data_IF_406527683617
#
_entry.id   IF_406527683617
#
_cell.length_a   1.000
_cell.length_b   1.000
_cell.length_c   1.000
_cell.angle_alpha   90.00
_cell.angle_beta   90.00
_cell.angle_gamma   90.00
#
_symmetry.space_group_name_H-M   'P 1'
#
loop_
_entity.id
_entity.type
_entity.pdbx_description
1 polymer ?
#
# COMPACT_ATOMS: atom_id res chain seq x y z
N UNK A 1 5.59 -14.40 10.11
CA UNK A 1 4.16 -14.04 9.77
C UNK A 1 3.71 -12.97 8.81
N UNK A 2 4.33 -12.66 7.89
CA UNK A 2 3.73 -12.59 6.00
C UNK A 2 2.70 -13.63 5.84
N UNK A 3 3.74 -14.59 5.35
CA UNK A 3 2.60 -16.16 5.07
C UNK A 3 1.43 -16.66 5.81
N UNK A 4 1.40 -16.18 7.22
CA UNK A 4 0.60 -16.51 7.68
C UNK A 4 -0.69 -14.98 7.57
N UNK A 5 -0.48 -14.05 6.99
CA UNK A 5 -1.31 -12.88 6.51
C UNK A 5 -1.65 -13.17 5.27
N UNK A 6 -0.73 -13.71 4.34
CA UNK A 6 -1.35 -13.98 3.01
C UNK A 6 -2.40 -15.32 3.39
N UNK A 7 -2.06 -16.11 4.08
CA UNK A 7 -3.27 -17.24 4.12
C UNK A 7 -4.19 -16.63 4.67
N UNK A 8 -4.23 -15.79 5.73
CA UNK A 8 -5.56 -15.45 6.52
C UNK A 8 -6.62 -14.56 5.51
N UNK A 9 -5.56 -13.47 4.25
CA UNK A 9 -6.53 -12.72 3.81
C UNK A 9 -7.17 -13.60 2.47
N UNK A 10 -6.42 -15.10 2.13
CA UNK A 10 -7.33 -15.40 1.14
C UNK A 10 -8.31 -16.94 2.04
N UNK A 11 -8.43 -16.18 2.99
CA UNK A 11 -9.71 -16.68 4.13
C UNK A 11 -10.93 -15.83 4.02
N UNK A 12 -9.94 -14.45 4.01
CA UNK A 12 -11.29 -13.52 4.16
C UNK A 12 -11.87 -13.01 2.86
N UNK A 13 -10.97 -13.49 1.99
CA UNK A 13 -11.30 -12.68 0.87
C UNK A 13 -10.61 -14.06 -0.61
N UNK A 14 -11.44 -14.71 -1.15
CA UNK A 14 -11.63 -16.08 -1.84
C UNK A 14 -10.43 -15.30 -3.01
N UNK A 15 -10.63 -14.35 -3.56
CA UNK A 15 -10.25 -13.64 -5.83
C UNK A 15 -8.41 -13.79 -4.76
N UNK A 16 -8.23 -13.11 -3.70
CA UNK A 16 -7.16 -13.03 -3.20
C UNK A 16 -6.06 -14.49 -3.64
N UNK A 17 -6.93 -15.22 -3.38
CA UNK A 17 -6.24 -17.15 -3.38
C UNK A 17 -6.23 -17.35 -4.98
N UNK A 18 -6.86 -17.06 -5.62
CA UNK A 18 -7.40 -17.15 -7.26
C UNK A 18 -5.84 -16.68 -7.45
N UNK A 19 -5.94 -15.05 -7.69
CA UNK A 19 -4.72 -14.45 -8.20
C UNK A 19 -3.40 -14.61 -7.41
N UNK A 20 -3.05 -15.15 -6.24
CA UNK A 20 -1.86 -15.95 -5.79
C UNK A 20 -1.84 -17.05 -6.50
N UNK A 21 -2.62 -17.91 -6.40
CA UNK A 21 -2.30 -18.86 -7.66
C UNK A 21 -2.21 -19.08 -9.08
N UNK A 22 -1.72 -17.79 -9.50
CA UNK A 22 -1.46 -17.57 -11.01
C UNK A 22 -0.28 -16.89 -10.97
N UNK A 23 0.72 -16.40 -9.57
CA UNK A 23 1.90 -16.16 -9.88
C UNK A 23 2.77 -17.11 -9.90
N UNK A 24 3.98 -17.27 -10.23
CA UNK A 24 5.05 -18.05 -9.53
C UNK A 24 5.20 -18.11 -7.86
N UNK A 25 5.58 -19.31 -7.62
CA UNK A 25 5.81 -19.33 -5.95
C UNK A 25 6.67 -18.64 -5.25
N UNK A 26 7.95 -18.04 -6.25
CA UNK A 26 8.85 -17.29 -5.86
C UNK A 26 8.04 -15.79 -5.54
N UNK A 27 7.35 -15.61 -6.08
CA UNK A 27 6.74 -14.46 -6.48
C UNK A 27 5.85 -13.95 -5.25
N UNK A 28 5.04 -15.30 -4.84
CA UNK A 28 4.15 -15.04 -3.77
C UNK A 28 5.27 -14.85 -2.41
N UNK A 29 6.57 -15.78 -2.39
CA UNK A 29 7.19 -16.07 -1.04
C UNK A 29 7.89 -14.39 -1.04
N UNK A 30 8.19 -13.41 -2.08
CA UNK A 30 8.63 -12.35 -1.86
C UNK A 30 7.59 -11.55 -1.42
N UNK A 31 6.19 -11.66 -1.92
CA UNK A 31 5.38 -11.08 -1.06
C UNK A 31 5.04 -11.13 0.07
N UNK A 32 5.01 -12.19 0.20
CA UNK A 32 5.48 -12.39 2.07
C UNK A 32 6.13 -12.18 2.82
N UNK A 33 7.26 -12.17 2.25
CA UNK A 33 8.60 -11.33 2.78
C UNK A 33 8.80 -10.22 2.81
N UNK A 34 8.28 -9.12 1.87
CA UNK A 34 7.95 -7.69 1.66
C UNK A 34 6.74 -7.60 3.14
N UNK A 35 5.82 -7.76 2.81
CA UNK A 35 4.63 -7.71 4.10
C UNK A 35 5.26 -7.83 5.66
N UNK A 36 6.15 -8.96 5.85
CA UNK A 36 6.64 -9.22 7.19
C UNK A 36 7.74 -8.00 7.44
N UNK A 37 8.98 -7.54 6.37
CA UNK A 37 9.90 -6.70 6.35
C UNK A 37 9.20 -5.11 6.74
N UNK A 38 8.13 -4.64 5.65
CA UNK A 38 7.44 -3.22 6.01
C UNK A 38 6.52 -3.28 7.29
N UNK A 39 5.66 -4.33 7.88
CA UNK A 39 4.95 -4.27 9.06
C UNK A 39 6.47 -4.02 10.52
N UNK A 40 7.86 -5.03 10.25
CA UNK A 40 8.63 -4.97 11.35
C UNK A 40 9.36 -3.53 11.06
N UNK A 41 9.68 -3.35 9.81
CA UNK A 41 10.32 -1.92 9.94
C UNK A 41 9.24 -0.71 10.50
N UNK A 42 7.84 -1.02 10.06
CA UNK A 42 7.35 0.55 10.60
C UNK A 42 6.80 -0.03 12.32
N UNK A 43 7.45 -1.21 12.61
CA UNK A 43 7.28 -0.70 14.52
C UNK A 43 8.18 -0.71 14.94
N UNK A 44 9.69 -0.41 14.63
CA UNK A 44 11.15 -0.47 14.83
C UNK A 44 11.30 0.91 14.88
N UNK A 45 10.41 1.85 14.14
CA UNK A 45 10.49 3.31 14.11
C UNK A 45 9.32 4.12 15.27
N UNK A 46 8.65 3.10 15.82
CA UNK A 46 7.32 3.81 16.85
C UNK A 46 7.58 4.61 17.71
N UNK A 47 8.47 4.47 18.41
CA UNK A 47 9.04 5.64 19.50
C UNK A 47 9.04 7.22 19.40
N UNK A 48 9.53 7.13 17.88
CA UNK A 48 9.83 8.45 16.63
C UNK A 48 8.55 9.13 16.00
N UNK A 49 6.96 9.54 16.67
CA UNK A 49 6.36 9.65 16.08
C UNK A 49 6.58 10.62 14.50
N UNK A 50 7.33 11.85 14.72
CA UNK A 50 7.54 12.40 13.47
C UNK A 50 8.35 11.61 12.37
N UNK A 51 9.41 10.59 12.89
CA UNK A 51 10.38 10.17 12.53
C UNK A 51 8.93 8.80 11.45
N UNK A 52 8.46 8.07 12.36
CA UNK A 52 7.21 7.69 12.01
C UNK A 52 6.63 7.94 11.37
N UNK A 53 6.02 9.66 11.31
CA UNK A 53 5.10 9.98 10.05
C UNK A 53 5.82 9.60 8.62
N UNK A 54 6.73 10.31 8.90
CA UNK A 54 7.46 10.19 7.13
C UNK A 54 7.83 8.81 7.02
N UNK A 55 8.49 8.23 7.35
CA UNK A 55 9.11 7.13 7.03
C UNK A 55 8.22 5.70 7.20
N UNK A 56 7.31 6.13 7.76
CA UNK A 56 5.99 4.90 7.38
C UNK A 56 5.39 5.56 6.10
N UNK A 57 5.52 6.53 6.18
CA UNK A 57 4.57 6.88 4.60
C UNK A 57 5.60 6.68 3.73
N UNK A 58 6.81 6.79 3.56
CA UNK A 58 8.12 6.36 2.72
C UNK A 58 8.38 4.82 2.07
N UNK A 59 8.02 4.37 3.29
CA UNK A 59 8.09 2.62 3.29
C UNK A 59 6.38 2.30 2.71
N UNK A 60 5.33 2.83 3.04
CA UNK A 60 4.19 1.86 2.80
C UNK A 60 3.85 2.14 1.27
N UNK A 61 4.19 3.58 1.24
CA UNK A 61 4.34 4.28 -0.28
C UNK A 61 4.88 3.16 -0.93
N UNK A 62 6.32 3.18 -1.34
CA UNK A 62 7.03 2.17 -1.86
C UNK A 62 6.26 0.56 -1.82
N UNK A 63 6.26 0.48 -0.66
CA UNK A 63 5.18 -1.09 -0.76
C UNK A 63 3.83 -0.94 -1.66
N UNK A 64 3.21 -0.43 -1.66
CA UNK A 64 1.75 -0.08 -2.42
C UNK A 64 2.54 0.68 -4.07
N UNK A 65 3.81 0.77 -4.55
CA UNK A 65 3.96 1.01 -5.59
C UNK A 65 4.59 0.05 -6.11
N UNK A 66 5.23 -1.07 -5.24
CA UNK A 66 5.54 -2.37 -5.64
C UNK A 66 4.04 -3.11 -6.31
N UNK A 67 3.27 -3.07 -5.62
CA UNK A 67 1.93 -3.90 -5.75
C UNK A 67 1.28 -3.41 -7.28
N UNK A 68 1.61 -2.05 -7.33
CA UNK A 68 0.96 -1.61 -8.43
C UNK A 68 1.89 -2.37 -9.63
N UNK A 69 3.07 -2.73 -9.56
CA UNK A 69 3.63 -3.32 -10.67
C UNK A 69 2.82 -4.83 -11.06
N UNK A 70 2.26 -5.36 -10.37
CA UNK A 70 0.96 -6.24 -10.19
C UNK A 70 -0.12 -6.29 -10.52
N UNK A 71 -0.48 -5.04 -11.02
CA UNK A 71 -1.67 -4.52 -11.41
C UNK A 71 -1.87 -5.34 -12.89
N UNK A 72 -1.39 -5.47 -13.60
CA UNK A 72 -1.12 -6.10 -15.23
C UNK A 72 -1.59 -7.60 -14.81
N UNK A 73 -1.35 -8.25 -14.03
CA UNK A 73 -1.30 -9.42 -14.05
C UNK A 73 -2.73 -10.19 -12.35
N UNK A 74 -3.12 -9.20 -12.49
CA UNK A 74 -4.50 -9.08 -11.87
C UNK A 74 -4.49 -8.68 -10.47
N UNK A 75 -3.75 -8.11 -9.94
CA UNK A 75 -3.66 -7.33 -8.39
C UNK A 75 -4.63 -6.20 -8.31
N UNK A 76 -5.26 -6.29 -7.76
CA UNK A 76 -6.60 -5.43 -7.34
C UNK A 76 -6.45 -4.96 -5.82
N UNK A 77 -6.85 -3.29 -6.00
CA UNK A 77 -6.29 -2.13 -4.89
C UNK A 77 -7.45 -2.60 -3.71
N UNK A 78 -8.52 -3.26 -4.14
CA UNK A 78 -9.90 -3.53 -2.79
C UNK A 78 -8.88 -4.86 -2.10
N UNK A 79 -7.79 -5.70 -2.59
CA UNK A 79 -7.55 -6.90 -1.99
C UNK A 79 -6.58 -5.80 -0.73
N UNK A 80 -5.74 -4.47 -0.69
CA UNK A 80 -5.55 -4.33 0.47
C UNK A 80 -6.23 -4.29 1.73
N UNK A 81 -7.53 -3.56 1.75
CA UNK A 81 -8.21 -4.31 2.83
C UNK A 81 -8.48 -5.36 3.31
N UNK A 82 -8.60 -6.60 2.90
CA UNK A 82 -8.38 -8.04 3.97
C UNK A 82 -6.77 -8.27 3.87
N UNK A 83 -6.05 -7.76 3.25
CA UNK A 83 -4.60 -7.82 3.54
C UNK A 83 -4.71 -7.53 4.79
N UNK A 84 -4.99 -6.17 5.23
CA UNK A 84 -4.63 -4.95 6.83
C UNK A 84 -5.43 -5.47 8.06
N UNK A 85 -6.89 -5.92 7.81
CA UNK A 85 -7.60 -7.12 8.36
C UNK A 85 -6.71 -8.00 8.69
N UNK A 86 -6.46 -9.08 7.95
CA UNK A 86 -5.05 -9.86 8.14
C UNK A 86 -4.35 -9.55 9.07
N UNK A 87 -3.32 -8.60 8.49
CA UNK A 87 -2.52 -8.09 9.28
C UNK A 87 -2.69 -7.38 10.68
N UNK A 88 -3.83 -6.68 11.02
CA UNK A 88 -3.94 -6.63 12.34
C UNK A 88 -4.45 -8.20 13.33
N UNK A 89 -5.10 -9.35 13.04
CA UNK A 89 -5.32 -10.40 13.51
C UNK A 89 -4.20 -11.06 13.81
N UNK A 90 -3.14 -11.05 12.41
CA UNK A 90 -2.25 -11.75 13.07
C UNK A 90 -1.06 -11.03 14.33
N UNK A 91 -0.89 -9.89 13.86
CA UNK A 91 -0.28 -8.88 15.09
C UNK A 91 -0.95 -8.67 16.34
N UNK A 92 -1.84 -8.94 16.78
CA UNK A 92 -3.14 -9.45 17.87
C UNK A 92 -2.61 -10.58 18.51
N UNK A 93 -2.59 -11.96 17.43
CA UNK A 93 -2.48 -12.96 17.88
C UNK A 93 -1.02 -13.18 18.80
N UNK A 94 -0.13 -12.40 17.85
CA UNK A 94 1.41 -12.53 18.26
C UNK A 94 1.72 -11.90 19.98
N UNK A 95 0.99 -10.76 20.08
CA UNK A 95 0.11 -9.82 21.44
C UNK A 95 0.42 -11.65 22.65
N UNK A 96 -0.24 -12.61 22.24
CA UNK A 96 -0.17 -13.67 23.22
C UNK A 96 -1.07 -13.72 24.56
N UNK A 97 -1.80 -12.45 24.72
CA UNK A 97 -2.63 -12.17 25.65
C UNK A 97 -1.77 -11.24 26.75
N UNK A 98 -0.34 -10.83 26.48
CA UNK A 98 0.57 -9.75 27.04
C UNK A 98 -0.46 -8.72 27.33
N UNK A 99 -1.33 -8.10 26.50
CA UNK A 99 -2.14 -7.20 27.01
C UNK A 99 -3.68 -7.56 26.60
N UNK A 100 -4.47 -6.15 27.05
CA UNK A 100 -5.63 -6.73 26.95
C UNK A 100 -6.31 -6.76 25.27
N UNK A 101 -6.79 -7.70 25.29
CA UNK A 101 -7.26 -7.79 23.94
C UNK A 101 -7.43 -6.54 22.88
N UNK A 102 -8.35 -5.89 22.82
CA UNK A 102 -9.43 -4.61 23.15
C UNK A 102 -8.44 -3.79 23.17
N UNK A 103 -7.48 -3.25 23.88
CA UNK A 103 -6.52 -2.33 23.68
C UNK A 103 -4.59 -2.72 22.53
N UNK A 104 -4.96 -3.85 22.79
CA UNK A 104 -3.88 -4.15 21.10
C UNK A 104 -4.79 -4.04 20.11
N UNK A 105 -6.27 -4.97 19.93
CA UNK A 105 -6.91 -4.51 19.00
C UNK A 105 -6.89 -3.25 17.98
N UNK A 106 -7.20 -2.43 19.30
CA UNK A 106 -7.38 -0.71 19.03
C UNK A 106 -6.02 -0.17 18.68
N UNK A 107 -4.91 -0.33 19.05
CA UNK A 107 -3.16 -0.63 18.67
C UNK A 107 -3.30 -0.34 17.13
N UNK A 108 -3.25 -1.78 17.01
CA UNK A 108 -2.80 -2.54 15.79
C UNK A 108 -3.59 -1.38 14.62
N UNK A 109 -5.19 -1.52 14.80
CA UNK A 109 -5.68 -1.47 13.90
C UNK A 109 -5.54 0.61 13.69
N UNK A 110 -4.81 1.14 14.62
CA UNK A 110 -4.65 2.41 14.16
C UNK A 110 -3.38 2.92 13.62
N UNK A 111 -2.62 2.02 13.81
CA UNK A 111 -1.20 1.67 13.02
C UNK A 111 -1.32 1.12 11.69
N UNK A 112 -1.91 -0.10 11.40
CA UNK A 112 -2.01 -0.60 10.11
C UNK A 112 -2.75 0.19 9.19
N UNK A 113 -4.20 0.68 9.65
CA UNK A 113 -4.80 2.15 8.85
C UNK A 113 -3.93 2.90 8.10
N UNK A 114 -3.16 3.66 9.30
CA UNK A 114 -2.31 4.85 8.93
C UNK A 114 -1.04 4.24 7.98
N UNK A 115 -0.63 3.07 8.09
CA UNK A 115 -0.02 2.12 7.12
C UNK A 115 -0.35 2.25 5.77
N UNK A 116 -1.55 1.44 5.76
CA UNK A 116 -2.35 1.09 4.56
C UNK A 116 -2.92 2.34 3.71
N UNK A 117 -2.96 3.19 4.05
CA UNK A 117 -3.41 4.54 3.59
C UNK A 117 -2.59 5.10 2.90
N UNK A 118 -1.04 4.98 3.39
CA UNK A 118 0.44 5.37 2.77
C UNK A 118 0.76 4.43 1.34
N UNK A 119 0.00 2.89 1.43
CA UNK A 119 0.32 2.02 0.47
C UNK A 119 -0.54 2.20 -0.28
N UNK A 120 -2.06 2.92 -0.41
CA UNK A 120 -2.96 2.82 -1.29
C UNK A 120 -2.75 4.45 -2.13
N UNK A 121 -1.78 5.07 -1.30
CA UNK A 121 -1.45 6.54 -2.40
C UNK A 121 -0.61 5.89 -3.05
N UNK A 122 0.59 5.39 -2.79
CA UNK A 122 1.98 5.14 -3.59
C UNK A 122 1.51 3.40 -4.24
N UNK A 123 0.05 2.89 -4.26
CA UNK A 123 -0.39 2.33 -5.15
C UNK A 123 -0.79 3.32 -6.48
N UNK A 124 -1.99 3.93 -6.31
CA UNK A 124 -2.28 5.09 -7.17
C UNK A 124 -1.91 5.97 -7.79
N UNK A 125 -0.64 6.36 -7.44
CA UNK A 125 0.32 7.15 -7.95
C UNK A 125 0.92 6.43 -9.06
N UNK A 126 1.68 5.74 -8.34
CA UNK A 126 2.57 4.20 -9.47
C UNK A 126 0.96 3.80 -10.95
N UNK A 127 0.23 3.26 -10.23
CA UNK A 127 -0.72 3.20 -11.59
C UNK A 127 -1.20 4.42 -12.59
N UNK A 128 -1.45 5.31 -12.08
CA UNK A 128 -1.22 6.61 -12.77
C UNK A 128 -0.12 7.03 -13.46
N UNK A 129 0.75 6.74 -13.22
CA UNK A 129 2.48 7.10 -13.68
C UNK A 129 2.24 6.18 -14.82
N UNK A 130 2.15 4.43 -14.50
CA UNK A 130 1.99 3.43 -15.81
C UNK A 130 1.21 4.13 -16.93
N UNK A 131 -0.02 4.33 -16.30
CA UNK A 131 -1.07 4.61 -17.43
C UNK A 131 -0.84 6.02 -18.66
N UNK A 132 0.05 7.15 -17.72
CA UNK A 132 0.27 8.07 -18.44
C UNK A 132 1.75 7.85 -19.75
N UNK A 133 2.47 6.61 -18.88
CA UNK A 133 3.93 6.06 -20.21
C UNK A 133 2.95 5.89 -20.89
N UNK A 134 2.18 4.86 -20.74
CA UNK A 134 1.66 4.15 -22.16
C UNK A 134 1.15 5.02 -22.98
N UNK A 135 0.51 5.86 -23.32
CA UNK A 135 -0.02 7.04 -24.04
C UNK A 135 0.91 6.97 -25.20
N UNK A 136 0.72 7.29 -26.39
CA UNK A 136 1.06 7.63 -27.29
C UNK A 136 1.80 8.93 -26.96
N UNK A 137 3.45 9.01 -27.79
CA UNK A 137 3.52 10.45 -27.49
C UNK A 137 2.88 11.87 -27.67
N UNK A 138 2.33 11.87 -28.76
CA UNK A 138 1.44 12.80 -29.13
C UNK A 138 0.53 13.45 -28.00
N UNK A 139 -0.53 12.63 -27.81
CA UNK A 139 -1.40 12.38 -26.48
C UNK A 139 -0.73 13.06 -24.89
N UNK A 140 0.80 12.32 -24.69
CA UNK A 140 0.98 12.66 -23.97
C UNK A 140 1.57 14.24 -24.10
N UNK A 141 1.92 14.91 -25.32
CA UNK A 141 2.22 16.15 -25.37
C UNK A 141 1.31 17.23 -24.89
N UNK A 142 -0.29 16.63 -25.64
CA UNK A 142 -1.14 17.76 -25.47
C UNK A 142 -1.84 17.63 -23.69
N UNK A 143 -1.81 16.56 -23.01
CA UNK A 143 -1.62 16.18 -21.65
C UNK A 143 -0.34 17.35 -21.54
N UNK A 144 0.55 17.78 -21.42
CA UNK A 144 1.53 18.49 -20.72
C UNK A 144 1.61 19.73 -21.12
N UNK A 145 0.33 20.33 -21.97
CA UNK A 145 0.32 21.48 -22.75
C UNK A 145 -1.00 22.16 -22.03
N UNK A 146 -2.23 21.28 -21.69
CA UNK A 146 -3.01 21.92 -20.86
C UNK A 146 -2.85 21.82 -19.19
N UNK A 147 -1.84 20.84 -18.74
CA UNK A 147 -1.87 21.07 -17.11
C UNK A 147 -0.58 22.39 -17.35
N UNK A 148 0.57 22.86 -18.44
CA UNK A 148 0.55 24.32 -18.41
C UNK A 148 0.11 25.01 -18.37
N UNK A 149 -1.09 25.30 -19.33
CA UNK A 149 -1.87 26.24 -19.51
C UNK A 149 -2.34 26.63 -18.16
N UNK A 150 -3.58 25.40 -17.29
CA UNK A 150 -4.23 25.33 -16.13
C UNK A 150 -3.25 26.23 -15.16
N UNK A 151 -1.93 25.76 -14.54
CA UNK A 151 -0.42 26.71 -14.17
C UNK A 151 -0.53 27.95 -14.51
N UNK A 152 -0.18 28.75 -15.32
CA UNK A 152 -0.69 29.97 -15.97
C UNK A 152 -1.51 30.88 -15.62
N UNK A 153 -2.74 30.16 -16.35
CA UNK A 153 -4.03 30.52 -15.58
C UNK A 153 -4.77 30.71 -14.38
N UNK A 154 -3.82 29.76 -12.98
CA UNK A 154 -3.85 30.31 -11.50
C UNK A 154 -2.95 31.16 -11.41
N UNK A 155 -1.63 31.13 -11.65
CA UNK A 155 -1.07 32.41 -11.30
C UNK A 155 -0.92 33.80 -11.87
N UNK A 156 -2.27 34.38 -13.20
CA UNK A 156 -2.38 35.07 -13.44
C UNK A 156 -3.71 35.95 -12.40
N UNK A 157 -4.20 35.03 -11.91
CA UNK A 157 -5.46 34.90 -11.00
C UNK A 157 -4.96 35.94 -9.14
N UNK A 158 -3.36 35.60 -9.16
CA UNK A 158 -2.80 36.32 -7.92
C UNK A 158 -1.92 37.21 -7.84
N UNK A 159 -1.95 37.67 -9.21
CA UNK A 159 -1.58 39.19 -9.44
C UNK A 159 -2.42 40.41 -9.39
N UNK A 160 -3.98 39.77 -9.60
CA UNK A 160 -4.79 41.06 -9.73
C UNK A 160 -5.49 41.26 -7.93
#
# INVERSE_FOLDING_TARGET
MGNQIIKRACILRSEIRVFLNNLPEEVVDELASDLYTFISNCVENIDDPDKLTLEVNTLARAFGEQHAQLCSVGFRPDYFAPIADAAIAECVKLDGGAHKRCETLLAWSQLIAAMFTGVRDGYYARVRLQRRTSLPQQQRIQLRKQASFERKSFEGEMEQ
#
